data_IF_072844042549
#
_entry.id   IF_072844042549
#
_cell.length_a   1.000
_cell.length_b   1.000
_cell.length_c   1.000
_cell.angle_alpha   90.00
_cell.angle_beta   90.00
_cell.angle_gamma   90.00
#
_symmetry.space_group_name_H-M   'P 1'
#
loop_
_entity.id
_entity.type
_entity.pdbx_description
1 polymer ?
#
# COMPACT_ATOMS: atom_id res chain seq x y z
N UNK A 1 -44.51 41.58 23.30
CA UNK A 1 -44.13 40.16 23.05
C UNK A 1 -44.48 39.94 21.21
N UNK A 2 -42.84 39.75 20.81
CA UNK A 2 -41.44 40.31 21.26
C UNK A 2 -40.72 39.79 22.54
N UNK A 3 -39.73 38.60 22.03
CA UNK A 3 -39.44 37.88 22.77
C UNK A 3 -39.46 36.37 21.95
N UNK A 4 -38.38 35.88 21.74
CA UNK A 4 -37.39 35.71 21.52
C UNK A 4 -36.50 34.54 20.73
N UNK A 5 -35.36 35.14 20.76
CA UNK A 5 -34.24 34.07 20.07
C UNK A 5 -34.01 33.71 18.52
N UNK A 6 -32.90 34.46 18.01
CA UNK A 6 -32.02 35.62 17.94
C UNK A 6 -31.03 34.27 18.67
N UNK A 7 -30.45 33.70 18.34
CA UNK A 7 -29.37 32.58 18.15
C UNK A 7 -28.93 31.97 17.35
N UNK A 8 -28.17 32.72 16.50
CA UNK A 8 -27.50 32.17 15.64
C UNK A 8 -26.41 32.92 14.88
N UNK A 9 -26.05 34.65 14.70
CA UNK A 9 -25.84 35.58 14.24
C UNK A 9 -24.45 36.11 15.23
N UNK A 10 -23.65 34.99 16.11
CA UNK A 10 -23.12 35.52 17.05
C UNK A 10 -21.73 34.37 17.11
N UNK A 11 -20.91 34.95 16.20
CA UNK A 11 -19.53 34.37 16.41
C UNK A 11 -18.47 34.92 15.36
N UNK A 12 -18.64 36.35 14.82
CA UNK A 12 -18.12 37.06 13.93
C UNK A 12 -17.67 38.33 14.54
N UNK A 13 -16.21 38.92 15.12
CA UNK A 13 -15.70 40.13 15.13
C UNK A 13 -16.21 40.71 16.28
N UNK A 14 -15.45 40.68 17.08
CA UNK A 14 -14.85 42.44 18.02
C UNK A 14 -13.56 41.68 18.48
N UNK A 15 -12.66 42.28 18.68
CA UNK A 15 -11.70 43.58 17.85
C UNK A 15 -10.05 43.36 18.70
N UNK A 16 -9.21 43.63 18.17
CA UNK A 16 -8.41 44.96 17.63
C UNK A 16 -7.67 45.55 18.63
N UNK A 17 -6.54 45.37 18.75
CA UNK A 17 -5.79 46.58 19.47
C UNK A 17 -4.95 46.44 19.85
N UNK A 18 -3.52 46.69 19.26
CA UNK A 18 -2.24 46.91 20.19
C UNK A 18 -1.00 47.08 19.16
N UNK A 19 -0.70 47.46 18.52
CA UNK A 19 0.36 48.53 17.55
C UNK A 19 1.51 48.16 18.65
N UNK A 20 3.07 47.79 18.62
CA UNK A 20 3.83 48.88 18.09
C UNK A 20 5.07 48.17 18.04
N UNK A 21 6.08 48.28 17.03
CA UNK A 21 7.35 48.40 16.79
C UNK A 21 8.31 47.14 17.05
N UNK A 22 9.14 46.89 16.44
CA UNK A 22 10.49 45.87 16.38
C UNK A 22 11.48 46.91 15.56
N UNK A 23 12.18 47.98 16.12
CA UNK A 23 13.72 48.28 15.69
C UNK A 23 14.99 47.10 15.48
N UNK A 24 15.69 47.11 14.98
CA UNK A 24 16.86 46.76 14.28
C UNK A 24 17.57 46.33 16.05
N UNK A 25 19.12 45.36 15.35
CA UNK A 25 19.57 44.74 16.23
C UNK A 25 20.59 45.58 16.70
N UNK A 26 21.29 44.61 18.28
CA UNK A 26 22.27 44.82 17.91
C UNK A 26 23.15 43.25 18.30
N UNK A 27 24.25 42.59 17.75
CA UNK A 27 25.12 41.65 17.99
C UNK A 27 25.56 41.76 19.68
N UNK A 28 25.46 40.80 20.07
CA UNK A 28 26.46 40.17 20.99
C UNK A 28 26.60 38.57 21.54
N UNK A 29 27.63 37.73 21.73
CA UNK A 29 28.22 36.42 21.97
C UNK A 29 27.90 36.21 23.59
N UNK A 30 28.48 35.26 23.74
CA UNK A 30 28.18 33.77 23.23
C UNK A 30 27.99 32.61 23.80
N UNK A 31 27.37 31.46 23.95
CA UNK A 31 27.93 30.18 23.80
C UNK A 31 27.63 29.62 25.27
N UNK A 32 26.91 29.51 26.11
CA UNK A 32 26.66 28.63 27.41
C UNK A 32 26.50 27.30 27.17
N UNK A 33 26.15 27.11 25.86
CA UNK A 33 26.01 25.69 25.97
C UNK A 33 27.06 24.75 25.52
N UNK A 34 28.21 25.63 24.54
CA UNK A 34 29.23 25.33 23.97
C UNK A 34 30.74 24.71 25.16
N UNK A 35 30.66 25.85 25.87
CA UNK A 35 31.41 25.75 27.16
C UNK A 35 31.23 24.23 27.91
N UNK A 36 29.68 24.02 28.28
CA UNK A 36 29.32 22.78 28.55
C UNK A 36 29.79 21.75 27.84
N UNK A 37 29.84 20.72 26.89
CA UNK A 37 30.37 20.23 25.90
C UNK A 37 32.05 20.13 25.64
N UNK A 38 32.30 21.35 25.93
CA UNK A 38 34.30 21.85 26.41
C UNK A 38 34.41 20.89 27.69
N UNK A 39 33.65 21.68 28.73
CA UNK A 39 34.16 20.62 30.17
C UNK A 39 33.60 19.30 30.07
N UNK A 40 32.74 18.94 29.40
CA UNK A 40 32.69 17.57 29.51
C UNK A 40 33.64 16.64 28.61
N UNK A 41 33.49 17.53 27.11
CA UNK A 41 35.26 16.72 26.18
C UNK A 41 36.03 16.80 26.84
N UNK A 42 36.76 17.79 27.91
CA UNK A 42 37.90 17.83 28.16
C UNK A 42 38.38 16.49 29.55
N UNK A 43 37.54 16.48 30.07
CA UNK A 43 37.34 15.32 31.24
C UNK A 43 37.04 13.98 30.57
N UNK A 44 36.93 13.67 29.37
CA UNK A 44 36.85 12.53 28.67
C UNK A 44 38.57 12.47 28.19
N UNK A 45 39.35 13.20 27.80
CA UNK A 45 40.81 13.63 27.57
C UNK A 45 41.67 13.35 28.32
N UNK A 46 41.24 13.43 29.85
CA UNK A 46 41.96 13.35 30.96
C UNK A 46 41.90 11.51 31.75
N UNK A 47 41.12 11.15 31.26
CA UNK A 47 41.50 9.56 31.65
C UNK A 47 41.66 8.77 30.96
N UNK A 48 42.86 9.12 30.12
CA UNK A 48 43.10 7.89 29.36
C UNK A 48 43.33 6.58 30.44
N UNK A 49 42.67 5.51 29.75
CA UNK A 49 42.31 4.20 30.28
C UNK A 49 43.71 3.83 30.12
N UNK A 50 44.44 3.14 31.11
CA UNK A 50 45.52 2.37 31.87
C UNK A 50 44.84 1.04 30.70
N UNK A 51 46.16 0.96 29.93
CA UNK A 51 45.72 -0.33 28.70
C UNK A 51 44.76 -1.48 29.04
N UNK A 52 44.07 -1.27 28.14
CA UNK A 52 42.44 -2.17 28.31
C UNK A 52 42.57 -3.15 28.62
N UNK A 53 42.80 -3.95 29.76
CA UNK A 53 42.87 -5.57 29.11
C UNK A 53 42.53 -6.01 28.05
N UNK A 54 43.82 -6.88 27.36
CA UNK A 54 43.15 -7.12 25.91
C UNK A 54 41.81 -7.88 25.87
N UNK A 55 41.27 -8.39 26.91
CA UNK A 55 40.54 -9.66 27.61
C UNK A 55 38.97 -8.58 27.80
N UNK A 56 39.35 -7.91 28.09
CA UNK A 56 38.03 -6.49 28.85
C UNK A 56 37.70 -6.02 26.74
N UNK A 57 38.46 -5.56 26.52
CA UNK A 57 38.75 -5.27 24.71
C UNK A 57 37.92 -6.28 24.36
N UNK A 58 38.26 -7.83 24.69
CA UNK A 58 37.73 -8.84 23.67
C UNK A 58 36.34 -9.20 24.03
N UNK A 59 35.96 -8.67 24.80
CA UNK A 59 34.72 -8.66 25.43
C UNK A 59 34.08 -7.77 25.12
N UNK A 60 33.88 -6.53 25.11
CA UNK A 60 33.33 -5.51 24.76
C UNK A 60 33.41 -5.52 23.24
N UNK A 61 33.66 -6.05 22.52
CA UNK A 61 33.79 -6.31 21.20
C UNK A 61 32.64 -7.63 20.55
N UNK A 62 33.06 -8.56 21.74
CA UNK A 62 31.92 -9.95 21.56
C UNK A 62 29.92 -9.79 21.66
N UNK A 63 30.05 -8.01 23.04
CA UNK A 63 28.90 -7.87 23.02
C UNK A 63 28.11 -7.04 21.89
N UNK A 64 29.21 -6.30 21.55
CA UNK A 64 29.02 -5.11 19.95
C UNK A 64 28.30 -6.38 19.20
N UNK A 65 29.31 -7.17 18.50
CA UNK A 65 28.98 -8.22 17.79
C UNK A 65 27.50 -9.14 18.01
N UNK A 66 27.36 -9.56 19.35
CA UNK A 66 26.29 -10.03 19.43
C UNK A 66 25.09 -9.32 19.38
N UNK A 67 25.07 -7.64 20.10
CA UNK A 67 23.83 -7.01 19.93
C UNK A 67 23.73 -6.32 18.16
N UNK A 68 24.26 -6.15 17.76
CA UNK A 68 24.62 -5.90 16.10
C UNK A 68 23.91 -7.05 15.73
N UNK A 69 24.43 -8.31 16.45
CA UNK A 69 23.45 -9.62 15.23
C UNK A 69 21.82 -9.68 15.57
N UNK A 70 21.82 -9.08 16.94
CA UNK A 70 20.16 -9.17 17.35
C UNK A 70 19.67 -7.96 17.17
N UNK A 71 19.70 -6.56 16.51
CA UNK A 71 19.42 -5.64 15.39
C UNK A 71 19.35 -6.03 14.36
N UNK A 72 20.05 -7.01 13.86
CA UNK A 72 20.24 -7.47 12.22
C UNK A 72 18.68 -8.49 12.09
N UNK A 73 19.10 -9.45 13.40
CA UNK A 73 17.85 -10.14 13.51
C UNK A 73 16.79 -10.29 13.70
N UNK A 74 16.42 -8.80 14.48
CA UNK A 74 14.61 -7.86 14.75
C UNK A 74 14.58 -7.32 13.46
N UNK A 75 15.56 -6.32 12.50
CA UNK A 75 15.38 -6.54 11.48
C UNK A 75 14.86 -6.86 10.13
N UNK A 76 15.43 -7.97 9.81
CA UNK A 76 15.23 -9.26 9.52
C UNK A 76 13.55 -9.61 9.52
N UNK A 77 13.16 -10.05 10.85
CA UNK A 77 12.14 -10.36 11.08
C UNK A 77 11.05 -9.21 10.93
N UNK A 78 11.16 -8.12 10.91
CA UNK A 78 10.29 -6.89 10.78
C UNK A 78 9.61 -7.24 9.28
N UNK A 79 10.77 -7.23 8.64
CA UNK A 79 10.71 -6.75 6.43
C UNK A 79 9.98 -8.23 6.02
N UNK A 80 10.50 -9.27 6.97
CA UNK A 80 9.48 -10.70 6.65
C UNK A 80 8.02 -10.68 7.08
N UNK A 81 7.48 -10.05 8.01
CA UNK A 81 6.31 -9.94 8.96
C UNK A 81 5.63 -8.67 8.17
N UNK A 82 6.01 -7.85 7.52
CA UNK A 82 5.36 -6.49 6.57
C UNK A 82 4.68 -7.79 5.41
N UNK A 83 5.90 -8.32 4.46
CA UNK A 83 5.09 -8.86 3.70
C UNK A 83 4.20 -10.15 4.28
N UNK A 84 4.15 -10.64 4.95
CA UNK A 84 2.96 -11.79 5.31
C UNK A 84 1.88 -10.92 5.96
N UNK A 85 1.85 -9.88 6.29
CA UNK A 85 0.99 -8.99 6.93
C UNK A 85 0.66 -8.45 5.78
N UNK A 86 0.86 -8.24 4.68
CA UNK A 86 0.20 -7.42 3.32
C UNK A 86 -0.32 -8.24 2.29
N UNK A 87 0.41 -9.31 2.13
CA UNK A 87 -0.23 -11.15 1.78
C UNK A 87 -1.60 -11.51 2.43
N UNK A 88 -1.59 -11.37 4.01
CA UNK A 88 -3.21 -11.71 4.75
C UNK A 88 -4.09 -10.43 4.37
N UNK A 89 -3.68 -9.20 4.35
CA UNK A 89 -4.12 -8.07 3.93
C UNK A 89 -4.92 -8.33 2.48
N UNK A 90 -4.40 -8.82 0.84
CA UNK A 90 -4.64 -9.01 0.07
C UNK A 90 -5.79 -10.26 0.08
N UNK A 91 -5.53 -11.26 0.61
CA UNK A 91 -5.90 -12.54 0.93
C UNK A 91 -7.75 -11.64 1.17
N UNK A 92 -7.76 -10.94 2.25
CA UNK A 92 -8.86 -11.01 2.72
C UNK A 92 -9.60 -9.68 1.76
N UNK A 93 -8.92 -8.79 1.22
CA UNK A 93 -9.61 -7.98 -0.18
C UNK A 93 -10.28 -8.88 -1.14
N UNK A 94 -9.54 -9.85 -1.56
CA UNK A 94 -10.43 -10.89 -2.80
C UNK A 94 -11.04 -11.44 -2.09
N UNK A 95 -11.30 -11.90 -0.77
CA UNK A 95 -12.64 -12.77 -0.12
C UNK A 95 -13.67 -11.18 -0.62
N UNK A 96 -13.30 -9.98 -0.02
CA UNK A 96 -13.86 -8.82 0.29
C UNK A 96 -14.94 -8.69 -0.96
N UNK A 97 -14.16 -8.73 -1.86
CA UNK A 97 -14.17 -8.63 -3.68
C UNK A 97 -15.22 -9.59 -4.22
N UNK A 98 -14.89 -10.47 -3.93
CA UNK A 98 -15.86 -11.95 -4.59
C UNK A 98 -17.40 -11.69 -3.60
N UNK A 99 -17.21 -11.39 -2.42
CA UNK A 99 -18.43 -11.11 -1.42
C UNK A 99 -19.38 -9.85 -2.23
N UNK A 100 -18.57 -8.59 -2.31
CA UNK A 100 -19.45 -7.48 -3.17
C UNK A 100 -19.54 -7.88 -4.62
N UNK A 101 -18.92 -8.66 -5.51
CA UNK A 101 -19.70 -9.20 -6.85
C UNK A 101 -20.55 -10.08 -6.38
N UNK A 102 -20.92 -10.59 -5.64
CA UNK A 102 -21.71 -11.88 -5.64
C UNK A 102 -22.77 -10.67 -4.81
N UNK A 103 -23.08 -9.93 -4.48
CA UNK A 103 -24.13 -9.36 -4.12
C UNK A 103 -24.52 -8.11 -4.72
N UNK A 104 -23.40 -7.62 -5.12
CA UNK A 104 -24.54 -6.54 -6.75
C UNK A 104 -24.77 -7.54 -7.53
N UNK A 105 -24.24 -9.25 -7.77
CA UNK A 105 -25.10 -9.69 -8.83
C UNK A 105 -26.39 -10.07 -8.52
N UNK A 106 -26.73 -10.38 -7.09
CA UNK A 106 -27.93 -10.82 -6.46
C UNK A 106 -28.67 -9.30 -6.33
N UNK A 107 -28.53 -8.45 -6.27
CA UNK A 107 -29.35 -7.27 -6.37
C UNK A 107 -29.40 -6.82 -7.90
N UNK A 108 -28.82 -6.83 -9.07
CA UNK A 108 -29.10 -6.70 -10.49
C UNK A 108 -30.15 -7.54 -10.36
N UNK A 109 -29.75 -9.18 -10.51
CA UNK A 109 -30.70 -10.06 -10.42
C UNK A 109 -32.29 -9.49 -10.17
N UNK A 110 -31.99 -9.38 -8.48
CA UNK A 110 -33.27 -8.92 -7.75
C UNK A 110 -33.79 -8.04 -8.73
N UNK A 111 -33.32 -6.98 -8.98
CA UNK A 111 -34.14 -5.54 -9.63
C UNK A 111 -34.50 -6.09 -11.01
N UNK A 112 -33.96 -6.79 -11.85
CA UNK A 112 -34.75 -7.26 -12.78
C UNK A 112 -35.55 -8.24 -12.68
N UNK A 113 -35.57 -9.12 -11.87
CA UNK A 113 -37.18 -9.87 -11.44
C UNK A 113 -38.05 -8.92 -10.59
N UNK A 114 -37.50 -8.07 -9.88
CA UNK A 114 -38.95 -7.32 -9.60
C UNK A 114 -39.83 -6.62 -10.99
N UNK A 115 -38.63 -6.11 -11.33
CA UNK A 115 -39.20 -5.28 -12.76
C UNK A 115 -40.25 -6.44 -14.12
N UNK A 116 -39.68 -6.85 -13.95
CA UNK A 116 -40.85 -8.13 -14.88
C UNK A 116 -42.12 -8.57 -14.28
N UNK A 117 -42.04 -8.76 -12.47
CA UNK A 117 -42.65 -9.46 -12.33
C UNK A 117 -44.02 -7.81 -12.19
N UNK A 118 -43.56 -6.46 -11.36
CA UNK A 118 -44.21 -5.71 -11.79
C UNK A 118 -45.10 -4.94 -13.27
N UNK A 119 -44.15 -5.82 -14.47
CA UNK A 119 -44.64 -5.29 -15.24
C UNK A 119 -45.68 -6.31 -15.76
N UNK A 120 -45.61 -7.90 -15.57
CA UNK A 120 -46.37 -8.57 -15.83
C UNK A 120 -48.19 -8.26 -14.42
N UNK A 121 -47.99 -7.65 -13.92
CA UNK A 121 -49.12 -7.25 -12.69
C UNK A 121 -49.57 -5.74 -13.52
N UNK A 122 -48.70 -5.01 -14.20
CA UNK A 122 -49.79 -4.29 -14.71
C UNK A 122 -50.10 -4.50 -15.85
N UNK A 123 -49.58 -5.23 -17.04
CA UNK A 123 -50.15 -5.82 -18.08
C UNK A 123 -51.51 -6.45 -17.68
N UNK A 124 -51.82 -7.52 -16.59
CA UNK A 124 -52.81 -7.64 -16.32
C UNK A 124 -53.86 -7.11 -15.76
N UNK A 125 -53.75 -6.46 -15.14
CA UNK A 125 -54.30 -5.18 -14.74
C UNK A 125 -55.29 -3.98 -15.82
N UNK A 126 -53.96 -3.86 -16.84
CA UNK A 126 -54.55 -2.96 -17.63
C UNK A 126 -55.52 -3.95 -18.99
N UNK A 127 -55.32 -5.49 -18.80
CA UNK A 127 -56.18 -6.08 -19.72
C UNK A 127 -57.38 -6.55 -19.12
N UNK A 128 -57.57 -6.28 -17.68
CA UNK A 128 -58.58 -6.69 -16.67
C UNK A 128 -59.67 -5.46 -16.93
N UNK A 129 -58.92 -4.18 -17.35
CA UNK A 129 -59.72 -2.98 -17.42
C UNK A 129 -60.20 -3.07 -19.08
N UNK A 130 -59.21 -3.00 -19.83
CA UNK A 130 -59.54 -3.16 -21.50
C UNK A 130 -61.15 -4.09 -21.66
N UNK A 131 -61.05 -5.55 -20.45
CA UNK A 131 -62.12 -6.53 -20.83
C UNK A 131 -63.28 -5.73 -19.67
N UNK A 132 -63.49 -4.81 -19.34
CA UNK A 132 -64.29 -4.07 -18.27
C UNK A 132 -64.44 -5.29 -17.33
N UNK A 133 -63.82 -6.29 -16.48
CA UNK A 133 -63.63 -6.87 -15.64
C UNK A 133 -63.54 -5.74 -14.22
N UNK A 134 -63.12 -4.65 -14.25
CA UNK A 134 -62.93 -4.03 -13.23
C UNK A 134 -63.30 -2.78 -13.57
N UNK A 135 -63.66 -1.67 -12.96
CA UNK A 135 -64.17 -0.29 -13.24
C UNK A 135 -63.21 0.33 -12.74
N UNK A 136 -63.40 1.63 -13.64
CA UNK A 136 -62.25 3.20 -13.25
C UNK A 136 -61.87 3.47 -12.17
N UNK A 137 -62.49 3.88 -11.39
CA UNK A 137 -62.06 3.99 -9.74
C UNK A 137 -61.17 2.66 -9.41
N UNK A 138 -61.43 1.75 -9.13
CA UNK A 138 -60.90 0.17 -8.55
C UNK A 138 -59.75 0.43 -9.54
N UNK A 139 -59.48 0.64 -10.65
CA UNK A 139 -58.41 0.31 -11.53
C UNK A 139 -57.01 1.34 -11.29
N UNK A 140 -57.29 2.49 -10.77
CA UNK A 140 -56.53 3.44 -10.54
C UNK A 140 -56.39 3.28 -9.13
N UNK A 141 -56.75 3.13 -8.24
CA UNK A 141 -56.48 2.61 -7.13
C UNK A 141 -55.25 1.31 -6.99
N UNK A 142 -55.50 0.13 -7.81
CA UNK A 142 -54.69 -0.47 -7.87
C UNK A 142 -53.11 -0.16 -8.55
N UNK A 143 -54.02 0.52 -9.93
CA UNK A 143 -52.30 0.85 -10.23
C UNK A 143 -51.59 1.98 -9.28
N UNK A 144 -51.98 2.51 -8.59
CA UNK A 144 -51.22 3.95 -7.80
C UNK A 144 -50.71 2.55 -6.49
N UNK A 145 -51.15 1.44 -5.97
CA UNK A 145 -50.83 0.86 -5.40
C UNK A 145 -49.72 0.02 -5.77
N UNK A 146 -50.04 -0.48 -7.26
CA UNK A 146 -48.31 -1.28 -8.08
C UNK A 146 -47.62 0.07 -8.49
N UNK A 147 -47.81 0.88 -8.41
CA UNK A 147 -46.69 2.21 -8.71
C UNK A 147 -45.84 2.26 -7.17
N UNK A 148 -46.45 2.51 -6.31
CA UNK A 148 -45.71 3.15 -5.15
C UNK A 148 -45.06 1.92 -4.58
N UNK A 149 -45.69 0.70 -4.44
CA UNK A 149 -45.02 -0.74 -4.26
C UNK A 149 -43.54 -0.72 -5.66
N UNK A 150 -43.94 -0.65 -6.37
CA UNK A 150 -42.51 -1.06 -7.35
C UNK A 150 -41.41 0.41 -7.06
N UNK A 151 -42.03 1.53 -6.81
CA UNK A 151 -40.96 2.30 -6.31
C UNK A 151 -39.92 2.34 -5.45
N UNK A 152 -41.01 1.94 -4.59
CA UNK A 152 -40.41 1.73 -2.83
C UNK A 152 -38.91 0.03 -3.22
N UNK A 153 -39.72 -0.87 -3.82
CA UNK A 153 -39.13 -1.92 -3.93
C UNK A 153 -37.56 -1.52 -4.94
N UNK A 154 -37.88 -0.52 -5.75
CA UNK A 154 -36.61 -0.37 -6.89
C UNK A 154 -35.77 0.59 -6.52
N UNK A 155 -36.57 1.64 -5.51
CA UNK A 155 -35.46 2.74 -4.53
C UNK A 155 -34.41 1.77 -3.63
N UNK A 156 -34.91 0.87 -3.18
CA UNK A 156 -34.10 -0.02 -2.44
C UNK A 156 -32.88 -0.86 -2.98
N UNK A 157 -33.77 -1.80 -3.85
CA UNK A 157 -32.33 -1.80 -4.77
C UNK A 157 -31.34 -1.67 -5.49
N UNK A 158 -31.84 -0.38 -5.96
CA UNK A 158 -30.71 0.39 -7.26
C UNK A 158 -29.67 1.31 -5.78
N UNK A 159 -30.37 1.46 -4.40
CA UNK A 159 -29.61 1.81 -3.65
C UNK A 159 -28.48 0.62 -3.00
N UNK A 160 -28.38 -0.58 -2.57
CA UNK A 160 -27.96 -1.68 -3.03
C UNK A 160 -26.83 -1.96 -3.70
N UNK A 161 -27.31 -1.56 -5.28
CA UNK A 161 -26.24 -2.08 -6.57
C UNK A 161 -25.33 -0.75 -6.53
N UNK A 162 -25.88 0.48 -6.09
CA UNK A 162 -24.64 1.85 -6.02
C UNK A 162 -23.91 1.68 -4.93
N UNK A 163 -24.38 1.11 -4.00
CA UNK A 163 -23.36 0.67 -2.50
C UNK A 163 -22.31 -0.47 -3.17
N UNK A 164 -22.69 -1.32 -3.75
CA UNK A 164 -22.17 -2.21 -3.90
C UNK A 164 -20.91 -2.04 -5.22
N UNK A 165 -21.61 -1.41 -6.29
CA UNK A 165 -20.92 -0.73 -6.93
C UNK A 165 -19.71 0.15 -6.64
N UNK A 166 -19.58 0.91 -5.52
CA UNK A 166 -18.79 1.76 -4.98
C UNK A 166 -17.69 1.09 -4.32
N UNK A 167 -18.18 -0.15 -3.48
CA UNK A 167 -17.36 -1.11 -2.90
C UNK A 167 -16.90 -2.06 -3.62
N UNK A 168 -17.09 -2.59 -5.03
CA UNK A 168 -16.13 -3.07 -5.63
C UNK A 168 -15.38 -2.43 -6.18
N UNK A 169 -15.33 -0.94 -6.52
CA UNK A 169 -14.70 -0.37 -7.52
C UNK A 169 -13.18 0.17 -5.86
N UNK A 170 -13.98 0.59 -5.01
CA UNK A 170 -12.84 0.78 -3.98
C UNK A 170 -11.88 -0.04 -3.30
N UNK A 171 -12.68 -1.44 -3.07
CA UNK A 171 -11.88 -2.75 -2.47
C UNK A 171 -10.98 -3.60 -4.16
N UNK A 172 -11.10 -2.85 -5.49
CA UNK A 172 -10.19 -3.56 -6.21
C UNK A 172 -9.19 -2.34 -6.24
N UNK A 173 -9.35 -0.90 -6.28
CA UNK A 173 -8.25 -0.22 -6.17
C UNK A 173 -7.62 -0.21 -5.00
N UNK A 174 -7.97 -0.35 -3.72
CA UNK A 174 -7.10 -0.82 -2.98
C UNK A 174 -6.41 -1.95 -2.82
N UNK A 175 -6.99 -3.56 -3.70
CA UNK A 175 -6.63 -4.49 -3.90
C UNK A 175 -4.99 -4.44 -4.87
N UNK A 176 -5.44 -3.57 -5.84
CA UNK A 176 -4.33 -3.20 -6.87
C UNK A 176 -2.74 -2.41 -6.17
N UNK A 177 -3.15 -1.32 -5.52
CA UNK A 177 -2.38 -1.01 -4.52
C UNK A 177 -1.58 -1.71 -3.17
N UNK A 178 -2.39 -2.94 -2.54
CA UNK A 178 -1.57 -4.09 -2.00
C UNK A 178 -0.53 -4.57 -2.46
N UNK A 179 -1.13 -5.14 -3.90
CA UNK A 179 -0.56 -5.90 -4.96
C UNK A 179 0.71 -5.45 -5.40
N UNK A 180 0.97 -3.92 -5.86
CA UNK A 180 2.19 -3.10 -5.70
C UNK A 180 3.10 -3.21 -4.65
N UNK A 181 2.38 -2.51 -3.52
CA UNK A 181 3.22 -2.47 -2.12
C UNK A 181 3.65 -3.96 -2.23
N UNK A 182 3.02 -5.19 -1.81
CA UNK A 182 3.60 -6.48 -1.93
C UNK A 182 4.68 -6.50 -2.69
N UNK A 183 4.72 -6.52 -3.82
CA UNK A 183 5.56 -6.64 -5.03
C UNK A 183 7.48 -5.74 -4.59
N UNK A 184 6.71 -3.85 -3.96
CA UNK A 184 7.80 -3.72 -3.88
C UNK A 184 8.85 -4.33 -2.52
N UNK A 185 7.85 -4.71 -1.51
CA UNK A 185 8.32 -4.93 -0.17
C UNK A 185 9.00 -6.66 -0.51
N UNK A 186 8.77 -7.02 -1.83
CA UNK A 186 9.66 -8.81 -2.32
C UNK A 186 10.61 -7.79 -3.32
N UNK A 187 10.59 -7.04 -3.80
CA UNK A 187 12.02 -6.52 -4.24
C UNK A 187 12.86 -6.11 -3.45
N UNK A 188 12.41 -5.15 -2.20
CA UNK A 188 13.73 -4.49 -0.93
C UNK A 188 14.40 -6.24 -0.70
N UNK A 189 13.43 -6.87 0.06
CA UNK A 189 13.98 -8.23 0.47
C UNK A 189 14.61 -8.92 -0.43
N UNK A 190 14.35 -9.55 -1.58
CA UNK A 190 15.49 -10.11 -2.44
C UNK A 190 16.86 -8.73 -2.61
N UNK A 191 17.11 -7.89 -2.93
CA UNK A 191 17.86 -7.23 -2.87
C UNK A 191 19.00 -7.12 -1.88
N UNK A 192 18.00 -7.12 -0.56
CA UNK A 192 19.31 -7.16 0.85
C UNK A 192 19.21 -8.79 0.72
N UNK A 193 18.98 -9.66 0.16
CA UNK A 193 19.92 -10.41 0.48
C UNK A 193 21.37 -10.67 -0.04
N UNK A 194 22.50 -11.32 0.46
CA UNK A 194 23.63 -11.60 -0.44
C UNK A 194 23.66 -12.42 -1.71
N UNK A 195 23.75 -12.00 -2.26
CA UNK A 195 23.96 -12.89 -3.02
C UNK A 195 25.06 -13.88 -2.91
N UNK A 196 24.78 -15.31 -3.34
CA UNK A 196 25.42 -16.26 -2.73
C UNK A 196 27.15 -16.14 -3.38
N UNK A 197 27.73 -16.02 -3.26
CA UNK A 197 29.59 -15.99 -3.89
C UNK A 197 29.36 -17.51 -4.47
N UNK A 198 28.98 -17.73 -6.10
CA UNK A 198 29.42 -18.73 -6.66
C UNK A 198 30.62 -19.49 -6.41
N UNK A 199 30.71 -20.30 -5.24
CA UNK A 199 32.02 -21.39 -5.47
C UNK A 199 32.81 -21.42 -6.66
N UNK A 200 33.70 -20.97 -6.71
CA UNK A 200 34.54 -21.25 -8.53
C UNK A 200 34.30 -22.87 -9.12
N UNK A 201 33.45 -22.06 -10.35
CA UNK A 201 32.87 -23.70 -10.63
C UNK A 201 34.26 -24.51 -10.93
N UNK A 202 34.18 -25.91 -10.42
CA UNK A 202 35.28 -27.51 -10.95
C UNK A 202 34.73 -27.09 -12.29
N UNK A 203 35.72 -27.04 -12.60
CA UNK A 203 35.74 -27.07 -14.28
C UNK A 203 35.86 -28.72 -14.27
N UNK A 204 35.00 -28.92 -15.07
CA UNK A 204 34.73 -30.87 -15.50
C UNK A 204 36.25 -31.19 -16.21
N UNK A 205 37.02 -32.26 -15.76
CA UNK A 205 37.83 -32.95 -16.41
C UNK A 205 38.32 -32.62 -18.18
N UNK A 206 37.03 -32.57 -18.93
CA UNK A 206 37.27 -32.21 -20.02
C UNK A 206 37.45 -31.02 -20.53
N UNK A 207 36.86 -30.16 -19.89
CA UNK A 207 37.35 -28.34 -19.97
C UNK A 207 38.85 -28.20 -19.37
N UNK A 208 39.58 -28.96 -18.70
CA UNK A 208 40.70 -29.53 -17.90
C UNK A 208 41.40 -29.18 -18.55
N UNK A 209 41.48 -30.74 -19.20
CA UNK A 209 42.14 -30.93 -20.29
C UNK A 209 42.15 -30.00 -21.64
N UNK A 210 41.33 -29.40 -22.43
CA UNK A 210 41.21 -28.68 -23.07
C UNK A 210 42.10 -27.25 -22.63
N UNK A 211 41.44 -26.58 -21.56
CA UNK A 211 42.99 -25.84 -21.04
C UNK A 211 43.98 -26.14 -20.61
N UNK A 212 44.91 -27.54 -20.54
CA UNK A 212 45.72 -28.29 -20.55
C UNK A 212 46.27 -27.99 -22.22
N UNK A 213 45.52 -28.68 -22.79
CA UNK A 213 46.21 -28.39 -24.64
C UNK A 213 46.66 -26.99 -25.36
N UNK A 214 45.27 -26.23 -24.81
CA UNK A 214 45.50 -24.41 -25.40
C UNK A 214 47.00 -24.39 -24.40
N UNK A 215 47.25 -24.49 -23.40
CA UNK A 215 48.32 -23.87 -22.78
C UNK A 215 49.55 -25.17 -23.45
N UNK A 216 49.62 -25.90 -23.81
CA UNK A 216 50.56 -26.65 -24.33
C UNK A 216 51.23 -26.66 -25.96
N UNK A 217 50.42 -25.36 -26.58
CA UNK A 217 50.82 -24.40 -27.75
C UNK A 217 50.55 -25.58 -29.15
N UNK A 218 50.23 -26.76 -28.97
CA UNK A 218 50.29 -27.79 -29.90
C UNK A 218 49.21 -27.56 -31.15
N UNK A 219 48.83 -26.49 -31.59
CA UNK A 219 47.92 -25.87 -32.16
C UNK A 219 48.20 -24.68 -32.40
N UNK A 220 48.98 -24.02 -32.64
CA UNK A 220 49.50 -22.78 -33.16
C UNK A 220 49.20 -22.77 -34.91
N UNK A 221 47.74 -22.58 -35.42
CA UNK A 221 47.52 -22.50 -36.90
C UNK A 221 48.35 -21.32 -36.81
N UNK A 222 49.07 -21.11 -37.87
CA UNK A 222 50.09 -20.39 -38.64
C UNK A 222 48.73 -19.91 -39.64
N UNK A 223 47.94 -18.63 -39.51
CA UNK A 223 47.51 -17.99 -39.99
C UNK A 223 48.00 -17.83 -41.60
N UNK A 224 48.02 -18.58 -42.67
CA UNK A 224 48.84 -18.45 -43.86
C UNK A 224 47.85 -17.62 -44.94
N UNK A 225 47.48 -16.51 -44.33
CA UNK A 225 47.11 -15.38 -45.39
C UNK A 225 47.27 -14.38 -45.56
N UNK A 226 48.85 -14.74 -45.22
CA UNK A 226 49.03 -12.86 -45.64
C UNK A 226 50.62 -13.75 -46.72
N UNK A 227 50.42 -14.29 -47.66
CA UNK A 227 51.14 -14.21 -49.30
C UNK A 227 51.39 -12.58 -49.38
N UNK A 228 52.27 -12.45 -49.70
CA UNK A 228 52.47 -11.00 -50.33
C UNK A 228 52.50 -10.89 -51.95
N UNK A 229 51.87 -11.56 -52.50
CA UNK A 229 51.64 -11.46 -54.28
C UNK A 229 50.43 -10.50 -54.42
N UNK A 230 49.97 -10.07 -54.46
CA UNK A 230 49.12 -8.89 -55.28
C UNK A 230 49.47 -7.58 -55.13
N UNK A 231 50.32 -7.07 -55.85
CA UNK A 231 50.26 -5.29 -56.38
C UNK A 231 50.37 -5.16 -57.97
#
# INVERSE_FOLDING_TARGET
MKLFIMILCLSLGFSLAAQNNNPEQPLQEPNQDAKKWQETSDQWQKNDPSPVDEEKGKQISRYFEEALKNYEEILGDQKDAEVRTTEKRIEANVDLLDGYQKKLSTSENSLRKIKLEYMRKFLVLKNSFAENRIDKPTYQKELQKVGDEYTYKVKSLSSDQEFYQKETQKTSERLKALQELNRINKIIINNDKPVPEEAPRKLTDLERLLEGVNQMGCFEVKNFCLSPELK
#
